data_IF_780109221622
#
_entry.id   IF_780109221622
#
_cell.length_a   1.000
_cell.length_b   1.000
_cell.length_c   1.000
_cell.angle_alpha   90.00
_cell.angle_beta   90.00
_cell.angle_gamma   90.00
#
_symmetry.space_group_name_H-M   'P 1'
#
loop_
_entity.id
_entity.type
_entity.pdbx_description
1 polymer ?
#
# COMPACT_ATOMS: atom_id res chain seq x y z
N UNK A 1 -0.74 -6.79 34.82
CA UNK A 1 -1.44 -5.61 33.98
C UNK A 1 -0.37 -5.24 32.87
N UNK A 2 0.95 -4.59 33.56
CA UNK A 2 2.17 -3.99 32.65
C UNK A 2 3.14 -4.33 32.34
N UNK A 3 3.62 -6.05 32.54
CA UNK A 3 4.18 -6.94 32.42
C UNK A 3 3.54 -7.41 30.68
N UNK A 4 2.54 -7.43 31.01
CA UNK A 4 1.83 -8.10 29.38
C UNK A 4 1.71 -6.96 28.44
N UNK A 5 1.36 -6.08 28.67
CA UNK A 5 1.21 -4.97 27.70
C UNK A 5 3.34 -4.67 27.41
N UNK A 6 4.00 -4.38 28.01
CA UNK A 6 4.79 -4.07 28.14
C UNK A 6 5.68 -5.20 26.90
N UNK A 7 5.62 -6.77 27.01
CA UNK A 7 5.99 -8.07 26.00
C UNK A 7 4.66 -7.80 24.62
N UNK A 8 3.40 -7.16 24.59
CA UNK A 8 3.31 -7.11 23.13
C UNK A 8 3.58 -5.80 22.63
N UNK A 9 4.09 -4.44 22.97
CA UNK A 9 4.73 -3.74 22.28
C UNK A 9 5.83 -3.96 22.06
N UNK A 10 6.80 -4.80 22.44
CA UNK A 10 8.59 -5.01 22.42
C UNK A 10 7.84 -6.23 21.11
N UNK A 11 6.92 -7.41 20.76
CA UNK A 11 7.13 -7.83 19.69
C UNK A 11 6.58 -7.32 18.70
N UNK A 12 5.57 -6.68 19.19
CA UNK A 12 5.37 -5.62 17.35
C UNK A 12 6.33 -4.54 17.05
N UNK A 13 6.85 -4.18 17.54
CA UNK A 13 8.08 -3.14 17.14
C UNK A 13 9.17 -4.20 16.79
N UNK A 14 9.18 -5.40 17.09
CA UNK A 14 10.26 -6.03 16.48
C UNK A 14 9.59 -6.59 15.00
N UNK A 15 8.83 -7.23 15.05
CA UNK A 15 7.70 -7.54 14.35
C UNK A 15 7.84 -6.55 12.81
N UNK A 16 7.33 -5.27 13.31
CA UNK A 16 7.51 -3.83 12.32
C UNK A 16 9.21 -3.76 11.18
N UNK A 17 10.08 -4.14 12.42
CA UNK A 17 11.58 -4.06 12.07
C UNK A 17 12.27 -4.89 11.36
N UNK A 18 11.47 -6.20 11.35
CA UNK A 18 11.76 -7.27 10.66
C UNK A 18 11.24 -7.19 9.21
N UNK A 19 10.03 -6.22 9.37
CA UNK A 19 9.11 -6.54 7.97
C UNK A 19 9.82 -5.25 7.12
N UNK A 20 10.40 -3.84 7.65
CA UNK A 20 11.43 -2.86 7.16
C UNK A 20 12.41 -3.93 6.59
N UNK A 21 13.51 -4.12 7.65
CA UNK A 21 14.49 -5.01 7.02
C UNK A 21 14.59 -6.00 6.10
N UNK A 22 13.40 -6.74 5.37
CA UNK A 22 13.23 -7.94 4.03
C UNK A 22 13.08 -6.86 3.33
N UNK A 23 11.74 -5.38 3.92
CA UNK A 23 11.34 -4.86 2.57
C UNK A 23 12.31 -3.83 2.06
N UNK A 24 13.26 -3.68 2.97
CA UNK A 24 14.43 -2.98 2.05
C UNK A 24 15.40 -3.86 1.25
N UNK A 25 15.65 -4.66 1.87
CA UNK A 25 16.76 -6.11 0.91
C UNK A 25 15.78 -6.37 0.00
N UNK A 26 14.65 -6.38 0.10
CA UNK A 26 14.11 -6.88 -1.33
C UNK A 26 14.24 -6.35 -2.32
N UNK A 27 13.93 -4.86 -1.58
CA UNK A 27 13.83 -3.34 -2.56
C UNK A 27 15.23 -2.95 -3.66
N UNK A 28 16.22 -3.15 -2.27
CA UNK A 28 17.23 -3.24 -2.94
C UNK A 28 17.85 -4.15 -4.07
N UNK A 29 17.40 -5.57 -3.81
CA UNK A 29 17.92 -6.08 -4.75
C UNK A 29 17.08 -6.48 -6.09
N UNK A 30 15.60 -5.65 -5.93
CA UNK A 30 15.21 -5.78 -7.31
C UNK A 30 15.47 -4.19 -7.61
N UNK A 31 16.32 -3.25 -7.12
CA UNK A 31 17.10 -2.07 -7.93
C UNK A 31 17.98 -2.81 -8.66
N UNK A 32 18.78 -3.11 -8.22
CA UNK A 32 20.24 -3.56 -8.60
C UNK A 32 19.86 -4.66 -9.82
N UNK A 33 19.20 -6.00 -9.33
CA UNK A 33 19.05 -6.74 -10.47
C UNK A 33 17.97 -7.02 -11.56
N UNK A 34 16.76 -6.57 -11.47
CA UNK A 34 15.70 -6.08 -12.59
C UNK A 34 15.76 -4.58 -12.74
N UNK A 35 15.61 -3.22 -12.11
CA UNK A 35 15.41 -2.04 -12.64
C UNK A 35 16.49 -1.63 -13.73
N UNK A 36 17.88 -1.81 -12.71
CA UNK A 36 19.24 -1.77 -13.34
C UNK A 36 19.66 -2.10 -14.51
N UNK A 37 19.60 -3.76 -14.35
CA UNK A 37 20.10 -4.09 -15.65
C UNK A 37 18.80 -4.13 -16.57
N UNK A 38 17.54 -4.15 -16.01
CA UNK A 38 16.61 -3.82 -17.80
C UNK A 38 16.52 -2.31 -18.00
N UNK A 39 17.34 -1.26 -17.82
CA UNK A 39 17.71 0.16 -18.06
C UNK A 39 16.18 1.04 -17.75
N UNK A 40 15.65 0.08 -16.33
CA UNK A 40 14.01 0.75 -15.68
C UNK A 40 14.58 1.43 -15.35
N UNK A 41 13.57 2.86 -15.63
CA UNK A 41 12.58 3.76 -14.92
C UNK A 41 11.46 3.53 -13.72
N UNK A 42 11.79 3.41 -12.51
CA UNK A 42 10.56 2.93 -11.56
C UNK A 42 9.64 4.09 -11.38
N UNK A 43 8.61 4.31 -10.72
CA UNK A 43 8.00 5.21 -10.72
C UNK A 43 8.13 5.78 -8.98
N UNK A 44 7.98 6.98 -9.01
CA UNK A 44 7.86 7.74 -7.63
C UNK A 44 9.75 7.90 -8.20
N UNK A 45 9.94 8.46 -6.17
CA UNK A 45 11.18 9.00 -6.19
C UNK A 45 12.43 8.08 -6.46
N UNK A 46 11.95 6.88 -6.45
CA UNK A 46 12.90 6.16 -6.90
C UNK A 46 13.24 5.98 -8.13
N UNK A 47 12.50 6.11 -9.09
CA UNK A 47 12.42 6.55 -10.64
C UNK A 47 13.11 8.09 -10.52
N UNK A 48 12.82 8.68 -10.07
CA UNK A 48 13.20 10.48 -10.16
C UNK A 48 15.09 10.38 -9.80
N UNK A 49 15.43 9.60 -8.60
CA UNK A 49 16.52 9.06 -8.06
C UNK A 49 17.26 8.75 -9.27
N UNK A 50 16.50 7.76 -10.12
CA UNK A 50 17.32 6.70 -11.25
C UNK A 50 17.69 7.92 -12.51
N UNK A 51 16.77 8.36 -12.69
CA UNK A 51 16.74 9.70 -13.55
C UNK A 51 17.72 10.52 -13.63
N UNK A 52 17.93 11.14 -12.41
CA UNK A 52 18.90 12.03 -11.94
C UNK A 52 20.33 11.71 -12.11
N UNK A 53 20.37 10.15 -11.82
CA UNK A 53 21.67 9.24 -12.02
C UNK A 53 22.29 9.47 -13.58
N UNK A 54 20.67 8.95 -14.53
CA UNK A 54 21.33 8.49 -16.02
C UNK A 54 21.32 10.05 -16.11
N UNK A 55 20.87 11.03 -16.11
CA UNK A 55 20.80 12.59 -16.64
C UNK A 55 23.15 12.59 -16.50
N UNK A 56 23.13 12.49 -14.95
CA UNK A 56 24.32 12.86 -14.24
C UNK A 56 25.81 12.10 -14.98
N UNK A 57 25.34 11.02 -15.45
CA UNK A 57 26.24 10.03 -16.19
C UNK A 57 26.30 10.82 -18.03
N UNK A 58 25.10 11.60 -18.31
CA UNK A 58 25.07 11.76 -19.98
C UNK A 58 25.78 13.28 -19.56
N UNK A 59 25.61 13.79 -18.79
CA UNK A 59 26.37 15.53 -18.63
C UNK A 59 27.69 15.33 -18.08
N UNK A 60 27.98 14.83 -17.43
CA UNK A 60 29.13 14.72 -16.34
C UNK A 60 30.04 13.06 -15.86
N UNK A 61 29.61 12.30 -16.92
CA UNK A 61 30.30 11.23 -17.19
C UNK A 61 30.28 10.49 -15.13
N UNK A 62 29.49 10.92 -14.59
CA UNK A 62 29.35 10.60 -12.92
C UNK A 62 28.72 10.21 -12.75
N UNK A 63 28.36 8.93 -11.70
CA UNK A 63 27.03 8.39 -11.14
C UNK A 63 27.18 9.08 -9.92
N UNK A 64 25.97 9.64 -9.44
CA UNK A 64 26.28 9.99 -7.87
C UNK A 64 25.65 8.83 -7.05
N UNK A 65 25.82 8.66 -5.86
CA UNK A 65 25.17 7.62 -4.77
C UNK A 65 23.64 7.15 -5.37
N UNK A 66 23.20 6.36 -5.17
CA UNK A 66 21.44 6.46 -5.18
C UNK A 66 21.15 7.18 -3.79
N UNK A 67 21.79 6.31 -2.82
CA UNK A 67 21.10 6.89 -1.07
C UNK A 67 21.24 8.54 -1.27
N UNK A 68 22.23 9.62 -1.83
CA UNK A 68 22.29 10.61 -1.14
C UNK A 68 21.06 11.35 -2.40
N UNK A 69 20.92 11.42 -2.99
CA UNK A 69 19.85 11.16 -4.29
C UNK A 69 18.48 11.09 -3.22
N UNK A 70 17.93 10.12 -3.09
CA UNK A 70 17.22 9.18 -2.68
C UNK A 70 17.02 10.32 -1.14
N UNK A 71 17.33 10.34 -0.56
CA UNK A 71 17.63 10.85 1.01
C UNK A 71 17.12 12.24 1.02
N UNK A 72 17.75 13.02 -0.26
CA UNK A 72 17.34 14.41 -0.26
C UNK A 72 16.35 14.61 -1.06
N UNK A 73 15.33 13.86 -1.89
CA UNK A 73 13.79 13.85 -2.19
C UNK A 73 13.15 13.90 -1.45
N UNK A 74 13.32 12.57 -0.30
CA UNK A 74 12.86 11.95 0.55
C UNK A 74 12.40 12.96 1.23
N UNK A 75 13.45 13.82 1.93
CA UNK A 75 13.54 14.68 2.52
C UNK A 75 12.29 15.86 3.35
N UNK A 76 11.72 16.28 2.48
CA UNK A 76 10.77 17.09 2.38
C UNK A 76 9.46 16.61 2.94
N UNK A 77 8.96 15.10 2.08
CA UNK A 77 7.81 14.33 1.58
C UNK A 77 8.16 13.92 4.00
N UNK A 78 8.75 13.45 4.17
CA UNK A 78 9.10 12.86 5.76
C UNK A 78 8.65 13.91 6.50
N UNK A 79 9.13 15.61 6.39
CA UNK A 79 9.31 16.33 7.17
C UNK A 79 7.47 16.76 7.29
N UNK A 80 6.75 16.60 6.19
CA UNK A 80 5.09 16.59 5.96
C UNK A 80 4.38 15.58 6.40
N UNK A 81 5.28 14.02 6.45
CA UNK A 81 4.49 12.87 7.32
C UNK A 81 4.97 13.10 8.29
N UNK A 82 5.57 13.49 9.25
CA UNK A 82 5.86 13.46 10.63
C UNK A 82 4.63 14.46 11.42
N UNK A 83 4.31 15.42 10.99
CA UNK A 83 3.32 16.49 10.75
C UNK A 83 1.97 15.67 10.71
N UNK A 84 1.57 15.56 9.59
CA UNK A 84 0.30 15.06 8.97
C UNK A 84 -0.02 13.94 9.37
N UNK A 85 0.64 12.63 9.26
CA UNK A 85 0.23 11.12 9.36
C UNK A 85 0.73 11.26 11.11
N UNK A 86 1.75 10.66 11.44
CA UNK A 86 2.26 10.02 12.54
C UNK A 86 3.73 10.22 12.87
N UNK A 87 4.08 9.95 13.98
CA UNK A 87 6.22 10.44 14.26
C UNK A 87 6.32 8.81 14.01
N UNK A 88 5.37 7.60 14.16
CA UNK A 88 5.96 6.31 14.54
C UNK A 88 6.02 5.86 12.85
N UNK A 89 5.12 6.27 12.42
CA UNK A 89 4.71 5.92 10.79
C UNK A 89 6.47 6.53 9.89
N UNK A 90 6.39 7.68 10.20
CA UNK A 90 7.55 8.82 9.79
C UNK A 90 8.66 8.13 9.70
N UNK A 91 8.78 7.81 11.22
CA UNK A 91 10.28 6.89 11.97
C UNK A 91 10.27 5.78 11.32
N UNK A 92 9.99 4.65 11.22
CA UNK A 92 10.08 3.30 10.87
C UNK A 92 9.91 3.48 8.52
N UNK A 93 9.84 4.63 8.26
CA UNK A 93 9.24 5.02 6.78
C UNK A 93 10.82 5.45 6.50
N UNK A 94 11.32 6.22 7.41
CA UNK A 94 12.89 7.08 6.90
C UNK A 94 13.52 5.87 7.08
N UNK A 95 13.54 4.76 8.36
CA UNK A 95 13.94 3.41 8.26
C UNK A 95 14.44 3.06 6.67
N UNK A 96 13.01 2.36 6.48
CA UNK A 96 13.03 2.16 5.28
C UNK A 96 14.03 2.64 3.94
N UNK A 97 13.53 4.05 3.77
CA UNK A 97 14.52 4.57 2.98
C UNK A 97 16.19 4.72 3.28
N UNK A 98 16.23 4.60 4.62
CA UNK A 98 18.08 4.84 4.83
C UNK A 98 18.17 3.62 4.94
N UNK A 99 18.08 2.19 4.73
CA UNK A 99 18.54 0.98 4.39
C UNK A 99 18.36 0.38 3.51
N UNK A 100 17.00 0.97 2.76
CA UNK A 100 16.97 0.38 1.31
C UNK A 100 17.87 0.93 0.20
N UNK A 101 18.39 2.65 0.49
CA UNK A 101 18.98 3.00 -0.28
C UNK A 101 20.70 3.05 0.02
N UNK A 102 20.93 2.61 1.15
CA UNK A 102 22.34 2.25 1.86
C UNK A 102 22.68 0.61 0.96
N UNK A 103 21.44 -0.37 1.50
CA UNK A 103 21.77 -1.26 0.23
C UNK A 103 21.54 -1.44 -0.86
N UNK A 104 21.14 -0.61 -1.73
CA UNK A 104 21.09 0.24 -3.02
C UNK A 104 22.37 0.43 -3.19
N UNK A 105 23.00 1.04 -2.31
CA UNK A 105 24.64 1.17 -3.11
C UNK A 105 25.27 -0.09 -2.76
N UNK A 106 25.38 -0.55 -1.90
CA UNK A 106 26.34 -1.99 -1.63
C UNK A 106 26.41 -3.21 -2.32
N UNK A 107 24.84 -3.38 -2.19
CA UNK A 107 24.54 -4.80 -3.50
C UNK A 107 25.07 -4.66 -4.73
N UNK A 108 25.91 -5.92 -4.75
CA UNK A 108 25.94 -5.57 -6.18
C UNK A 108 25.12 -6.00 -7.38
N UNK A 109 25.59 -5.61 -9.20
CA UNK A 109 24.07 -5.25 -9.85
C UNK A 109 24.84 -6.93 -10.20
N UNK A 110 23.47 -7.88 -10.34
CA UNK A 110 23.89 -9.25 -11.01
C UNK A 110 22.45 -9.52 -11.86
N UNK A 111 22.24 -9.49 -12.82
CA UNK A 111 21.34 -9.92 -14.18
C UNK A 111 20.64 -11.26 -14.16
N UNK A 112 19.20 -11.33 -14.00
CA UNK A 112 18.86 -12.32 -13.62
C UNK A 112 18.44 -13.08 -14.70
N UNK A 113 18.01 -12.26 -15.28
CA UNK A 113 17.65 -12.57 -17.10
C UNK A 113 17.75 -11.51 -17.98
N UNK A 114 18.75 -11.02 -18.83
CA UNK A 114 18.54 -10.36 -20.39
C UNK A 114 16.60 -9.67 -20.60
N UNK A 115 16.12 -10.21 -20.84
CA UNK A 115 14.77 -10.38 -21.56
C UNK A 115 13.94 -8.75 -20.50
N UNK A 116 13.96 -8.07 -21.12
CA UNK A 116 13.48 -6.45 -20.84
C UNK A 116 12.10 -6.83 -20.41
N UNK A 117 10.99 -7.45 -21.07
CA UNK A 117 9.28 -7.74 -20.32
C UNK A 117 9.61 -8.70 -19.23
N UNK A 118 10.70 -9.93 -18.97
CA UNK A 118 10.33 -10.55 -17.91
C UNK A 118 10.87 -9.61 -16.77
N UNK A 119 12.00 -8.63 -16.95
CA UNK A 119 12.80 -7.84 -16.32
C UNK A 119 11.16 -6.87 -15.34
N UNK A 120 10.61 -6.05 -16.84
CA UNK A 120 9.24 -5.50 -16.05
C UNK A 120 8.44 -6.35 -15.46
N UNK A 121 8.14 -7.36 -15.65
CA UNK A 121 6.67 -7.85 -15.25
C UNK A 121 7.35 -8.44 -13.82
N UNK A 122 8.29 -9.38 -13.76
CA UNK A 122 8.84 -9.73 -12.63
C UNK A 122 9.43 -9.23 -11.22
N UNK A 123 10.33 -7.97 -11.68
CA UNK A 123 10.85 -6.65 -10.79
C UNK A 123 9.39 -5.81 -10.67
N UNK A 124 8.62 -5.17 -11.55
CA UNK A 124 7.32 -5.09 -10.43
C UNK A 124 6.56 -5.76 -9.80
N UNK A 125 6.56 -6.99 -10.04
CA UNK A 125 5.78 -7.85 -8.77
C UNK A 125 7.02 -8.20 -7.56
N UNK A 126 7.96 -8.17 -7.92
CA UNK A 126 9.17 -7.99 -6.52
C UNK A 126 9.07 -6.47 -5.83
N UNK A 127 8.89 -5.46 -6.91
CA UNK A 127 8.69 -4.24 -6.07
C UNK A 127 7.29 -3.73 -5.43
N UNK A 128 6.19 -4.28 -5.99
CA UNK A 128 4.85 -4.30 -5.04
C UNK A 128 5.17 -5.56 -3.87
N UNK A 129 5.87 -6.67 -3.79
CA UNK A 129 5.64 -7.05 -2.27
C UNK A 129 7.12 -6.18 -1.48
N UNK A 130 7.92 -5.50 -2.15
CA UNK A 130 8.66 -4.89 -0.77
C UNK A 130 8.28 -3.88 -0.16
N UNK A 131 7.10 -3.04 -0.99
CA UNK A 131 6.19 -1.70 -0.56
C UNK A 131 4.82 -2.21 0.17
N UNK A 132 4.60 -3.57 0.22
CA UNK A 132 3.36 -3.85 0.80
C UNK A 132 4.38 -4.46 2.21
N UNK A 133 5.18 -5.42 2.18
CA UNK A 133 6.14 -5.36 3.41
C UNK A 133 6.27 -4.46 4.37
N UNK A 134 6.34 -2.92 4.11
CA UNK A 134 6.74 -1.59 4.52
C UNK A 134 5.28 -1.36 4.92
N UNK A 135 4.53 -1.15 4.34
CA UNK A 135 3.09 -1.01 4.57
C UNK A 135 2.29 -1.96 5.48
N UNK A 136 2.43 -3.37 5.69
CA UNK A 136 2.01 -4.02 6.67
C UNK A 136 3.10 -3.52 8.16
N UNK A 137 4.14 -3.39 7.95
CA UNK A 137 4.87 -2.33 8.85
C UNK A 137 4.25 -1.24 9.79
N UNK A 138 3.08 -0.66 8.90
CA UNK A 138 2.36 0.41 8.98
C UNK A 138 3.95 1.86 8.59
N UNK A 139 4.78 1.44 7.18
CA UNK A 139 5.34 2.59 6.89
C UNK A 139 5.58 2.49 5.87
N UNK A 140 6.49 3.23 4.71
CA UNK A 140 6.00 3.80 3.88
C UNK A 140 7.52 3.34 2.82
N UNK A 141 7.96 2.91 1.45
CA UNK A 141 9.40 3.17 0.52
C UNK A 141 9.43 4.05 0.13
N UNK A 142 8.75 5.17 1.10
CA UNK A 142 8.95 6.86 0.93
C UNK A 142 8.36 7.44 -0.89
N UNK A 143 9.17 8.45 -1.03
CA UNK A 143 8.13 9.09 -2.47
C UNK A 143 6.98 9.46 -2.44
N UNK A 144 6.42 8.84 -3.50
CA UNK A 144 5.28 8.99 -3.95
C UNK A 144 4.14 8.50 -3.22
N UNK A 145 4.61 7.30 -2.80
CA UNK A 145 3.71 6.39 -1.43
C UNK A 145 3.80 7.42 -0.25
N UNK A 146 4.48 8.33 0.33
CA UNK A 146 3.98 9.16 1.51
C UNK A 146 2.46 9.96 1.01
N UNK A 147 2.41 10.14 -0.52
CA UNK A 147 1.67 11.12 -1.00
C UNK A 147 0.31 10.36 -0.74
N UNK A 148 0.40 9.26 -1.51
CA UNK A 148 -0.32 8.18 -1.76
C UNK A 148 -1.29 7.42 -0.59
N UNK A 149 -0.63 7.46 0.64
CA UNK A 149 -0.80 7.24 2.24
C UNK A 149 -1.50 8.57 3.09
N UNK A 150 -0.83 9.83 2.74
CA UNK A 150 -1.61 10.99 3.29
C UNK A 150 -2.97 11.29 2.53
N UNK A 151 -2.87 11.28 1.22
CA UNK A 151 -4.08 11.14 0.36
C UNK A 151 -5.26 10.48 1.23
N UNK A 152 -4.77 8.99 0.99
CA UNK A 152 -6.14 7.79 1.18
C UNK A 152 -6.34 8.19 2.80
N UNK A 153 -5.74 8.68 4.03
CA UNK A 153 -5.73 8.83 5.25
C UNK A 153 -6.52 9.95 5.21
N UNK A 154 -6.08 11.55 4.51
CA UNK A 154 -6.95 12.67 4.67
C UNK A 154 -8.36 12.63 4.18
N UNK A 155 -8.76 11.76 2.98
CA UNK A 155 -10.00 12.02 2.20
C UNK A 155 -10.45 10.71 1.90
N UNK A 156 -9.80 9.90 2.78
CA UNK A 156 -10.15 7.85 2.53
C UNK A 156 -10.28 7.85 1.11
N UNK A 157 -9.44 8.32 0.45
CA UNK A 157 -9.52 7.49 -1.41
C UNK A 157 -8.51 6.59 -1.91
N UNK A 158 -8.72 5.67 -2.47
CA UNK A 158 -7.65 4.45 -2.71
C UNK A 158 -6.54 5.17 -4.09
N UNK A 159 -5.70 6.21 -3.77
CA UNK A 159 -4.80 7.11 -4.07
C UNK A 159 -3.45 6.33 -5.05
N UNK A 160 -3.51 5.26 -5.10
CA UNK A 160 -2.29 4.07 -5.72
C UNK A 160 -2.61 4.73 -7.42
N UNK A 161 -3.84 4.30 -8.00
CA UNK A 161 -4.04 5.10 -9.48
C UNK A 161 -3.57 5.91 -10.07
N UNK A 162 -4.18 7.24 -8.76
CA UNK A 162 -3.58 8.43 -9.41
C UNK A 162 -2.28 9.21 -9.21
N UNK A 163 -1.50 8.00 -8.12
CA UNK A 163 -0.26 8.23 -8.40
C UNK A 163 0.66 7.17 -9.57
N UNK A 164 0.20 6.20 -9.95
CA UNK A 164 0.38 5.39 -11.18
C UNK A 164 0.46 6.52 -12.79
N UNK A 165 -0.81 7.00 -12.35
CA UNK A 165 -1.68 7.83 -13.57
C UNK A 165 -0.29 9.32 -13.63
N UNK A 166 0.10 9.80 -12.48
CA UNK A 166 1.23 10.84 -12.59
C UNK A 166 2.39 10.13 -12.93
N UNK A 167 2.83 8.77 -12.56
CA UNK A 167 4.21 8.42 -13.11
C UNK A 167 4.17 7.92 -14.43
N UNK A 168 2.96 7.47 -15.19
CA UNK A 168 3.03 8.04 -16.07
C UNK A 168 3.52 8.66 -17.11
N UNK A 169 2.85 9.57 -16.63
CA UNK A 169 3.40 11.19 -17.60
C UNK A 169 4.66 11.36 -17.15
N UNK A 170 5.42 11.35 -16.01
CA UNK A 170 6.57 11.23 -16.04
C UNK A 170 7.30 10.51 -16.95
N UNK A 171 7.32 9.45 -17.02
CA UNK A 171 8.08 8.13 -17.92
C UNK A 171 7.82 8.56 -18.77
N UNK A 172 6.73 9.24 -19.34
CA UNK A 172 6.66 9.80 -20.89
C UNK A 172 7.78 10.89 -21.13
N UNK A 173 7.46 11.73 -20.60
CA UNK A 173 8.50 12.55 -20.27
C UNK A 173 10.12 11.99 -20.38
N UNK A 174 10.22 11.03 -19.80
CA UNK A 174 11.79 10.16 -19.78
C UNK A 174 11.62 9.36 -21.06
N UNK A 175 10.70 9.00 -21.92
CA UNK A 175 10.66 7.99 -23.20
C UNK A 175 11.35 8.97 -24.08
N UNK A 176 10.74 10.35 -24.24
CA UNK A 176 11.10 11.60 -25.18
C UNK A 176 12.37 11.89 -25.27
N UNK A 177 13.23 11.61 -23.49
CA UNK A 177 14.19 12.38 -23.60
C UNK A 177 15.39 10.75 -24.16
N UNK A 178 15.23 9.73 -23.07
CA UNK A 178 15.85 8.68 -23.63
C UNK A 178 15.53 7.30 -24.45
N UNK A 179 14.05 7.40 -24.67
CA UNK A 179 14.35 6.41 -25.68
C UNK A 179 12.80 6.00 -25.37
N UNK A 180 11.68 5.42 -26.04
CA UNK A 180 10.67 5.07 -25.67
C UNK A 180 10.25 3.86 -25.19
N UNK A 181 11.27 2.64 -25.79
CA UNK A 181 11.46 1.15 -25.22
C UNK A 181 11.23 1.32 -24.06
N UNK A 182 12.53 1.67 -23.17
CA UNK A 182 12.95 1.89 -21.79
C UNK A 182 11.66 2.49 -21.43
N UNK A 183 10.49 3.30 -21.28
CA UNK A 183 9.51 4.31 -20.92
C UNK A 183 8.11 2.60 -20.58
N UNK A 184 7.90 2.38 -22.20
CA UNK A 184 7.30 1.58 -22.15
C UNK A 184 7.02 -0.16 -21.52
N UNK A 185 8.22 0.18 -21.48
CA UNK A 185 9.04 -1.19 -20.16
C UNK A 185 8.66 -0.92 -18.69
N UNK A 186 9.22 0.52 -18.32
CA UNK A 186 9.08 0.82 -17.22
C UNK A 186 7.30 1.28 -16.72
N UNK A 187 6.54 1.73 -17.84
CA UNK A 187 4.96 1.91 -17.21
C UNK A 187 4.89 0.31 -17.24
N UNK A 188 5.14 -0.66 -18.23
CA UNK A 188 4.18 -2.45 -17.57
C UNK A 188 5.06 -2.71 -16.23
N UNK A 189 6.15 -2.33 -15.60
CA UNK A 189 6.97 -2.69 -14.63
C UNK A 189 6.11 -1.82 -13.43
N UNK A 190 5.59 -0.36 -14.03
CA UNK A 190 4.90 -0.17 -12.52
C UNK A 190 3.27 -0.43 -12.86
N UNK A 191 2.76 -0.65 -13.32
CA UNK A 191 1.54 -1.18 -13.71
C UNK A 191 1.29 -2.39 -13.26
N UNK A 192 2.26 -3.42 -13.23
CA UNK A 192 2.49 -4.54 -12.54
C UNK A 192 2.95 -4.55 -10.95
N UNK A 193 3.41 -3.63 -11.02
CA UNK A 193 3.77 -3.29 -9.22
C UNK A 193 2.41 -3.13 -8.51
N UNK A 194 1.94 -1.58 -9.40
CA UNK A 194 0.07 -0.73 -8.67
C UNK A 194 -0.37 -1.98 -8.62
N UNK A 195 -1.22 -2.79 -9.72
CA UNK A 195 -1.98 -3.74 -9.46
C UNK A 195 -1.43 -5.08 -8.75
N UNK A 196 -0.43 -5.64 -8.51
CA UNK A 196 -0.14 -6.58 -7.37
C UNK A 196 -0.06 -5.84 -5.90
N UNK A 197 -0.16 -4.40 -5.65
CA UNK A 197 0.02 -3.93 -4.26
C UNK A 197 -1.39 -3.54 -3.71
N UNK A 198 -2.49 -3.38 -5.35
CA UNK A 198 -3.83 -3.44 -5.26
C UNK A 198 -4.58 -4.81 -4.17
N UNK A 199 -3.81 -6.09 -4.45
CA UNK A 199 -4.26 -7.44 -4.09
C UNK A 199 -3.66 -7.29 -2.87
N UNK A 200 -2.17 -7.16 -2.77
CA UNK A 200 -1.47 -7.39 -1.79
C UNK A 200 -2.13 -6.22 -0.16
N UNK A 201 -2.32 -4.73 -0.60
CA UNK A 201 -2.48 -4.17 0.76
C UNK A 201 -3.77 -3.67 0.12
N UNK A 202 -4.55 -4.37 1.25
CA UNK A 202 -6.10 -3.81 1.04
C UNK A 202 -6.65 -2.58 2.24
N UNK A 203 -6.19 -2.35 3.24
CA UNK A 203 -6.18 -1.13 4.31
C UNK A 203 -7.66 -0.16 3.62
N UNK A 204 -7.10 0.44 2.73
CA UNK A 204 -7.43 1.51 2.10
C UNK A 204 -8.78 1.33 1.22
N UNK A 205 -9.11 0.12 0.86
CA UNK A 205 -10.56 -0.68 0.19
C UNK A 205 -11.69 -0.94 1.05
N UNK A 206 -12.63 0.07 0.65
CA UNK A 206 -13.85 -0.48 1.26
C UNK A 206 -14.73 -1.19 0.87
N UNK A 207 -15.36 -1.81 1.95
CA UNK A 207 -16.74 -3.15 1.17
C UNK A 207 -17.61 -2.47 2.13
N UNK A 208 -18.94 -2.69 1.19
CA UNK A 208 -20.41 -2.77 1.34
C UNK A 208 -20.84 -4.24 2.00
N UNK A 209 -21.34 -4.52 3.55
CA UNK A 209 -22.13 -5.13 4.07
C UNK A 209 -23.29 -5.57 3.47
N UNK A 210 -24.26 -5.63 2.90
CA UNK A 210 -25.59 -6.08 3.23
C UNK A 210 -26.31 -7.88 3.68
N UNK A 211 -26.12 -7.81 5.24
CA UNK A 211 -26.49 -8.59 6.27
C UNK A 211 -28.32 -8.70 5.81
N UNK A 212 -28.57 -9.92 5.81
CA UNK A 212 -30.10 -10.43 6.34
C UNK A 212 -29.72 -10.65 7.23
N UNK A 213 -30.51 -10.77 8.42
CA UNK A 213 -30.39 -11.72 9.74
C UNK A 213 -32.04 -11.52 10.12
N UNK A 214 -32.44 -12.35 11.31
CA UNK A 214 -33.37 -12.15 12.27
C UNK A 214 -32.88 -11.78 14.01
N UNK A 215 -31.97 -11.32 13.94
CA UNK A 215 -31.10 -10.75 14.83
C UNK A 215 -30.58 -9.53 14.28
N UNK A 216 -31.35 -8.36 14.29
CA UNK A 216 -30.67 -7.53 13.94
C UNK A 216 -29.32 -6.66 14.54
N UNK A 217 -30.68 -6.53 16.01
CA UNK A 217 -29.81 -5.78 17.22
C UNK A 217 -28.61 -6.45 17.55
N UNK A 218 -28.55 -7.76 18.10
CA UNK A 218 -27.71 -8.77 18.00
C UNK A 218 -26.37 -8.58 17.22
N UNK A 219 -26.34 -8.45 16.07
CA UNK A 219 -25.78 -8.84 14.77
C UNK A 219 -24.86 -7.07 14.97
N UNK A 220 -26.08 -6.20 14.95
CA UNK A 220 -25.25 -4.84 15.22
C UNK A 220 -24.03 -4.71 16.00
N UNK A 221 -24.61 -5.19 17.04
CA UNK A 221 -23.99 -4.49 18.38
C UNK A 221 -22.34 -5.58 18.60
N UNK A 222 -22.62 -6.57 18.16
CA UNK A 222 -20.98 -7.26 17.87
C UNK A 222 -20.44 -6.87 16.56
N UNK A 223 -20.98 -6.32 15.58
CA UNK A 223 -20.03 -5.48 14.72
C UNK A 223 -19.89 -4.13 15.11
N UNK A 224 -20.62 -3.47 15.69
CA UNK A 224 -19.84 -2.10 16.35
C UNK A 224 -19.04 -1.93 17.12
N UNK A 225 -18.96 -3.30 18.12
CA UNK A 225 -17.70 -3.38 19.20
C UNK A 225 -16.41 -4.02 18.41
N UNK A 226 -16.54 -4.47 17.05
CA UNK A 226 -15.00 -4.59 16.73
C UNK A 226 -14.52 -3.67 15.98
N UNK A 227 -15.25 -2.79 15.00
CA UNK A 227 -15.19 -2.01 14.20
C UNK A 227 -15.00 -0.58 14.02
N UNK A 228 -16.03 -0.14 15.14
CA UNK A 228 -16.56 1.27 14.81
C UNK A 228 -17.44 1.84 14.22
N UNK A 229 -18.18 0.88 13.02
CA UNK A 229 -18.62 1.39 12.29
C UNK A 229 -20.13 0.87 12.02
N UNK A 230 -20.97 2.11 12.08
CA UNK A 230 -22.25 2.23 12.36
C UNK A 230 -23.28 1.12 10.76
N UNK A 231 -24.49 1.02 11.34
CA UNK A 231 -25.18 0.19 10.07
C UNK A 231 -26.39 0.67 10.12
N UNK A 232 -27.38 1.01 8.88
CA UNK A 232 -28.83 0.97 8.89
C UNK A 232 -29.13 -0.07 8.64
N UNK A 233 -30.39 -0.24 9.79
CA UNK A 233 -31.45 -1.05 9.51
C UNK A 233 -32.50 -1.11 8.19
N UNK A 234 -32.71 -2.04 7.24
CA UNK A 234 -33.48 -2.02 6.34
C UNK A 234 -35.00 -2.93 7.05
N UNK A 235 -36.34 -2.85 7.04
CA UNK A 235 -36.65 -3.63 6.83
C UNK A 235 -37.92 -4.77 5.93
N UNK A 236 -37.58 -6.11 6.03
CA UNK A 236 -38.24 -6.12 4.87
C UNK A 236 -38.82 -7.44 5.24
N UNK A 237 -39.32 -8.35 3.87
CA UNK A 237 -39.96 -9.68 3.93
C UNK A 237 -39.37 -10.62 3.01
N UNK A 238 -39.37 -11.70 3.01
CA UNK A 238 -38.45 -12.75 2.65
C UNK A 238 -39.51 -12.99 1.11
N UNK A 239 -39.12 -12.87 0.34
CA UNK A 239 -40.19 -13.44 -1.35
C UNK A 239 -40.68 -14.27 -1.28
N UNK A 240 -39.95 -15.41 -0.86
CA UNK A 240 -40.12 -16.54 -0.75
C UNK A 240 -40.97 -17.38 0.50
N UNK A 241 -40.56 -17.18 1.51
CA UNK A 241 -40.69 -17.79 2.71
C UNK A 241 -41.52 -16.72 3.52
N UNK A 242 -42.19 -15.50 3.06
CA UNK A 242 -43.12 -14.66 3.64
C UNK A 242 -43.17 -14.36 5.10
N UNK A 243 -41.61 -14.74 5.92
CA UNK A 243 -41.39 -14.19 7.09
C UNK A 243 -40.65 -12.98 7.05
N UNK A 244 -41.13 -11.81 7.98
CA UNK A 244 -40.40 -11.10 8.29
C UNK A 244 -38.45 -11.01 8.39
N UNK A 245 -38.05 -10.33 7.48
CA UNK A 245 -36.38 -10.56 7.89
C UNK A 245 -35.87 -8.66 7.64
N UNK A 246 -34.54 -8.47 8.89
CA UNK A 246 -34.05 -7.39 8.94
C UNK A 246 -32.79 -7.57 7.46
N UNK A 247 -32.81 -5.69 7.13
CA UNK A 247 -30.81 -5.93 6.46
C UNK A 247 -30.20 -5.15 6.97
N UNK A 248 -29.46 -5.00 7.47
CA UNK A 248 -28.26 -4.20 7.81
C UNK A 248 -27.08 -4.08 6.95
N UNK A 249 -27.39 -2.87 6.29
CA UNK A 249 -26.30 -2.58 5.88
C UNK A 249 -25.43 -1.03 6.33
N UNK A 250 -23.89 -1.92 6.21
CA UNK A 250 -23.01 -1.55 6.52
C UNK A 250 -21.58 -1.43 5.66
N UNK A 251 -21.10 -0.07 5.71
CA UNK A 251 -19.62 -0.08 5.14
C UNK A 251 -18.47 -0.20 5.98
N UNK A 252 -17.46 -1.22 5.81
CA UNK A 252 -16.12 -1.80 6.73
C UNK A 252 -15.13 -1.53 5.61
N UNK A 253 -14.39 -1.44 6.10
CA UNK A 253 -12.40 -1.86 5.88
C UNK A 253 -12.32 -2.96 5.56
N UNK A 254 -12.12 -2.76 4.33
CA UNK A 254 -11.54 -4.50 3.83
C UNK A 254 -10.30 -5.38 4.23
N UNK A 255 -9.77 -5.17 5.17
CA UNK A 255 -9.21 -5.90 5.95
C UNK A 255 -10.13 -6.13 7.65
N UNK A 256 -10.98 -5.12 7.70
CA UNK A 256 -11.82 -5.94 9.00
C UNK A 256 -13.13 -7.00 7.97
N UNK A 257 -13.32 -6.97 7.05
CA UNK A 257 -14.42 -7.66 6.80
C UNK A 257 -13.96 -8.96 7.00
N UNK A 258 -12.95 -9.86 7.03
CA UNK A 258 -13.39 -11.25 7.49
C UNK A 258 -13.67 -11.20 9.05
N UNK A 259 -12.80 -10.36 9.71
CA UNK A 259 -13.31 -10.36 11.06
C UNK A 259 -14.83 -10.57 11.38
N UNK A 260 -15.50 -9.56 10.44
CA UNK A 260 -16.91 -9.18 10.82
C UNK A 260 -17.90 -9.86 10.19
N UNK A 261 -17.81 -10.59 9.34
CA UNK A 261 -18.27 -11.41 8.59
C UNK A 261 -18.42 -13.25 9.48
N UNK A 262 -17.21 -13.12 10.12
CA UNK A 262 -16.64 -14.72 11.53
C UNK A 262 -17.82 -14.16 12.35
N UNK A 263 -17.68 -12.95 12.57
CA UNK A 263 -18.68 -12.75 14.24
C UNK A 263 -20.26 -12.40 13.72
N UNK A 264 -20.98 -12.31 12.60
CA UNK A 264 -21.99 -12.22 12.12
C UNK A 264 -22.72 -13.64 12.10
N UNK A 265 -21.85 -14.56 11.74
CA UNK A 265 -21.94 -15.72 12.07
C UNK A 265 -22.36 -16.69 12.62
N UNK A 266 -20.93 -15.90 14.08
CA UNK A 266 -21.18 -16.52 15.72
C UNK A 266 -22.54 -16.20 16.05
N UNK A 267 -22.76 -15.01 16.04
CA UNK A 267 -24.10 -14.20 16.39
C UNK A 267 -25.22 -14.76 15.85
N UNK A 268 -25.10 -14.64 14.62
CA UNK A 268 -26.77 -15.65 13.70
C UNK A 268 -25.98 -16.67 12.66
N UNK A 269 -26.23 -17.84 13.11
CA UNK A 269 -25.32 -19.07 12.44
C UNK A 269 -26.33 -18.75 10.66
N UNK A 270 -27.83 -18.11 10.76
CA UNK A 270 -28.68 -18.43 9.61
C UNK A 270 -28.78 -16.55 8.85
N UNK A 271 -28.04 -15.96 9.14
CA UNK A 271 -27.42 -14.54 8.43
C UNK A 271 -26.79 -15.26 6.97
N UNK A 272 -27.89 -14.54 5.80
CA UNK A 272 -27.21 -13.98 4.88
C UNK A 272 -26.21 -12.94 4.73
N UNK A 273 -25.13 -12.77 4.04
CA UNK A 273 -23.71 -11.94 4.16
C UNK A 273 -23.60 -11.90 2.65
N UNK A 274 -24.14 -10.48 2.02
CA UNK A 274 -23.52 -10.42 0.47
C UNK A 274 -22.39 -9.13 0.88
N UNK A 275 -21.16 -9.57 0.06
CA UNK A 275 -19.83 -8.38 0.65
C UNK A 275 -19.67 -8.03 -1.51
N UNK A 276 -20.21 -6.94 -1.51
CA UNK A 276 -19.83 -5.63 -2.65
C UNK A 276 -18.58 -4.82 -2.42
N UNK A 277 -17.61 -4.62 -3.44
CA UNK A 277 -16.78 -3.73 -3.33
C UNK A 277 -17.30 -2.45 -3.34
N UNK A 278 -17.11 -1.50 -2.59
CA UNK A 278 -17.52 0.24 -2.61
C UNK A 278 -15.91 0.89 -3.10
N UNK A 279 -16.68 1.27 -4.53
CA UNK A 279 -15.67 2.08 -5.27
C UNK A 279 -15.52 3.26 -4.78
N UNK A 280 -16.61 3.85 -4.15
CA UNK A 280 -16.61 5.47 -3.88
C UNK A 280 -17.58 5.49 -3.04
N UNK A 281 -16.82 6.23 -1.49
CA UNK A 281 -17.38 6.73 -1.00
C UNK A 281 -17.74 8.02 0.07
N UNK A 282 -18.48 9.08 -0.11
CA UNK A 282 -18.82 10.21 0.17
C UNK A 282 -19.38 10.57 1.53
N UNK A 283 -18.79 11.45 2.50
CA UNK A 283 -19.21 11.20 4.20
C UNK A 283 -17.74 10.93 5.05
N UNK A 284 -18.44 10.84 6.64
CA UNK A 284 -17.40 10.36 7.59
C UNK A 284 -17.67 8.52 7.54
N UNK A 285 -16.01 8.47 7.43
CA UNK A 285 -16.00 7.04 7.41
C UNK A 285 -14.62 6.46 8.63
N UNK A 286 -14.97 6.23 9.24
CA UNK A 286 -14.17 5.62 10.28
C UNK A 286 -13.09 4.99 9.93
N UNK A 287 -11.99 5.45 9.74
CA UNK A 287 -10.53 4.97 9.92
C UNK A 287 -9.40 4.78 11.08
N UNK A 288 -8.72 3.67 11.41
CA UNK A 288 -7.87 3.05 12.54
C UNK A 288 -6.83 4.34 12.37
N UNK A 289 -5.82 4.93 13.08
CA UNK A 289 -5.17 5.58 12.68
C UNK A 289 -3.68 4.36 12.97
N UNK A 290 -2.69 5.18 11.61
CA UNK A 290 -1.66 4.51 11.63
C UNK A 290 -0.88 3.81 12.92
N UNK A 291 -0.65 5.26 14.02
CA UNK A 291 0.08 5.10 15.13
C UNK A 291 -0.66 4.52 16.06
#
# INVERSE_FOLDING_TARGET
MEVSMTKKSISDTLRRTCLILAGSFIMAVNLKSFVRTGGLIPGGFNGLTRLIQEISVLLWHWEPPFSVINFILNAIPAVISFKFIGKKFTGYSCLMIVVSGILTDIVPSFPVTEDVLLISIFGGLINALAISLCLFANATSGGTDFIAIFLSEKYGIDSWNYIFAGNVVILGIAGALFGWDKALYSIIFQYTSTQVLHILYKRYQKQTLIIVTKRPEDVYEAIAEITNHDATLIKGEGCYSKQECDVLYSVVGRDEVNKVVNTVRKTDPQAFVNMIRTENLAGRFYQRPND
#
